data_IF_943023360789
#
_entry.id   IF_943023360789
#
_cell.length_a   1.000
_cell.length_b   1.000
_cell.length_c   1.000
_cell.angle_alpha   90.00
_cell.angle_beta   90.00
_cell.angle_gamma   90.00
#
_symmetry.space_group_name_H-M   'P 1'
#
loop_
_entity.id
_entity.type
_entity.pdbx_description
1 polymer ?
#
# COMPACT_ATOMS: atom_id res chain seq x y z
N UNK A 1 12.39 -6.21 71.05
CA UNK A 1 10.93 -6.20 70.51
C UNK A 1 10.03 -4.59 70.92
N UNK A 2 10.57 -3.79 72.45
CA UNK A 2 9.66 -2.83 72.60
C UNK A 2 10.24 -1.26 71.10
N UNK A 3 11.01 -1.10 70.51
CA UNK A 3 11.16 -0.69 69.52
C UNK A 3 9.99 -0.43 68.76
N UNK A 4 10.30 -1.78 67.85
CA UNK A 4 9.61 -1.88 66.76
C UNK A 4 7.27 -1.44 67.28
N UNK A 5 7.28 -2.24 68.62
CA UNK A 5 6.22 -1.91 69.07
C UNK A 5 5.95 -0.32 69.33
N UNK A 6 6.87 0.48 69.84
CA UNK A 6 6.84 1.55 69.33
C UNK A 6 6.62 2.41 68.27
N UNK A 7 7.65 2.52 67.08
CA UNK A 7 7.06 2.48 65.71
C UNK A 7 5.61 2.22 65.31
N UNK A 8 5.24 0.92 65.38
CA UNK A 8 3.75 0.69 65.32
C UNK A 8 2.81 1.24 66.17
N UNK A 9 2.84 1.67 67.18
CA UNK A 9 2.05 2.75 67.96
C UNK A 9 2.10 4.44 67.19
N UNK A 10 3.15 4.62 66.78
CA UNK A 10 3.41 6.04 66.39
C UNK A 10 3.02 6.27 64.91
N UNK A 11 2.78 4.91 64.44
CA UNK A 11 2.24 4.96 62.82
C UNK A 11 0.72 4.61 62.48
N UNK A 12 0.31 4.10 63.57
CA UNK A 12 -0.97 4.11 64.17
C UNK A 12 -1.63 5.27 64.46
N UNK A 13 -1.06 6.28 65.30
CA UNK A 13 -1.14 7.68 66.11
C UNK A 13 -0.93 8.48 65.21
N UNK A 14 -0.14 8.37 63.95
CA UNK A 14 0.18 9.06 62.45
C UNK A 14 -1.34 9.30 61.90
N UNK A 15 -2.08 7.87 61.93
CA UNK A 15 -3.42 7.86 61.15
C UNK A 15 -4.72 7.96 61.55
N UNK A 16 -4.35 8.66 62.92
CA UNK A 16 -5.25 9.97 63.58
C UNK A 16 -5.53 11.25 63.12
N UNK A 17 -4.22 11.60 62.90
CA UNK A 17 -4.32 12.83 62.26
C UNK A 17 -4.99 13.09 60.90
N UNK A 18 -5.54 14.34 60.57
CA UNK A 18 -6.57 14.59 58.99
C UNK A 18 -5.64 14.73 58.15
N UNK A 19 -4.32 15.42 58.61
CA UNK A 19 -3.53 15.43 57.56
C UNK A 19 -3.13 14.73 56.63
N UNK A 20 -2.24 13.14 57.71
CA UNK A 20 -1.93 12.34 57.29
C UNK A 20 -2.66 11.87 56.83
N UNK A 21 -3.86 11.14 57.36
CA UNK A 21 -4.88 10.54 56.89
C UNK A 21 -4.88 11.07 55.36
N UNK A 22 -5.13 12.34 54.93
CA UNK A 22 -5.45 12.48 53.41
C UNK A 22 -4.11 12.12 52.60
N UNK A 23 -2.79 12.23 53.59
CA UNK A 23 -1.66 11.99 52.68
C UNK A 23 -1.69 10.50 52.65
N UNK A 24 -1.81 9.52 53.40
CA UNK A 24 -1.72 8.14 53.64
C UNK A 24 -2.82 7.54 52.04
N UNK A 25 -4.04 8.42 51.92
CA UNK A 25 -5.09 7.56 51.38
C UNK A 25 -4.19 7.90 49.42
N UNK A 26 -3.85 9.35 49.47
CA UNK A 26 -3.23 9.73 48.11
C UNK A 26 -1.84 8.45 48.03
N UNK A 27 -1.17 8.21 48.87
CA UNK A 27 0.17 7.62 48.86
C UNK A 27 -0.02 5.99 48.58
N UNK A 28 -0.66 5.36 49.47
CA UNK A 28 -1.17 3.97 48.91
C UNK A 28 -2.12 3.68 48.42
N UNK A 29 -2.70 4.72 47.48
CA UNK A 29 -3.06 4.58 46.11
C UNK A 29 -2.20 4.93 45.35
N UNK A 30 -1.50 5.93 45.22
CA UNK A 30 -0.50 6.01 43.92
C UNK A 30 0.71 4.48 44.15
N UNK A 31 0.78 3.71 45.50
CA UNK A 31 1.81 2.88 45.02
C UNK A 31 1.08 1.44 44.74
N UNK A 32 -0.43 1.37 44.83
CA UNK A 32 -1.09 0.22 44.07
C UNK A 32 -1.40 0.67 43.03
N UNK A 33 -1.28 1.75 42.07
CA UNK A 33 -1.33 2.27 41.07
C UNK A 33 -0.14 2.22 40.50
N UNK A 34 1.00 2.06 40.76
CA UNK A 34 2.48 1.79 40.09
C UNK A 34 3.09 0.17 40.11
N UNK A 35 2.05 -0.13 40.82
CA UNK A 35 2.24 -1.55 41.17
C UNK A 35 1.41 -2.42 39.89
N UNK A 36 0.27 -1.74 39.92
CA UNK A 36 -0.76 -2.74 38.85
C UNK A 36 -0.13 -1.70 37.40
N UNK A 37 0.55 -0.84 37.45
CA UNK A 37 1.19 -0.18 36.12
C UNK A 37 2.66 -1.22 35.45
N UNK A 38 2.79 -1.43 36.48
CA UNK A 38 4.59 -1.86 36.63
C UNK A 38 3.96 -3.75 35.96
N UNK A 39 3.06 -4.56 36.52
CA UNK A 39 2.44 -5.83 36.36
C UNK A 39 2.08 -5.60 34.92
N UNK A 40 1.11 -4.33 34.14
CA UNK A 40 0.65 -4.50 32.97
C UNK A 40 1.82 -4.36 31.89
N UNK A 41 3.10 -3.87 32.24
CA UNK A 41 4.10 -3.94 31.56
C UNK A 41 4.87 -5.23 31.39
N UNK A 42 4.72 -6.46 31.70
CA UNK A 42 5.09 -8.08 31.55
C UNK A 42 4.87 -8.45 30.36
N UNK A 43 5.87 -8.77 29.39
CA UNK A 43 5.02 -8.85 27.51
C UNK A 43 5.14 -10.87 27.77
N UNK A 44 3.39 -10.75 27.08
CA UNK A 44 2.78 -11.97 27.19
C UNK A 44 3.84 -13.22 26.60
N UNK A 45 4.24 -13.79 27.17
CA UNK A 45 4.46 -15.49 26.91
C UNK A 45 3.37 -16.34 26.49
N UNK A 46 3.05 -17.92 26.50
CA UNK A 46 2.21 -18.87 26.17
C UNK A 46 0.53 -19.18 25.81
N UNK A 47 0.15 -17.71 27.09
CA UNK A 47 -1.52 -17.53 27.15
C UNK A 47 -2.08 -16.67 26.00
N UNK A 48 -1.57 -16.61 24.64
CA UNK A 48 -2.33 -16.35 23.46
C UNK A 48 -3.50 -16.44 22.78
N UNK A 49 -4.24 -17.81 23.76
CA UNK A 49 -5.31 -17.96 23.22
C UNK A 49 -6.66 -18.05 23.77
N UNK A 50 -6.56 -17.05 25.05
CA UNK A 50 -8.28 -16.96 25.23
C UNK A 50 -8.69 -15.51 25.24
N UNK A 51 -9.05 -15.57 24.06
CA UNK A 51 -10.18 -14.05 23.24
C UNK A 51 -10.92 -13.97 23.72
N UNK A 52 -11.72 -12.81 24.25
CA UNK A 52 -13.04 -12.10 24.71
C UNK A 52 -13.40 -11.35 23.60
N UNK A 53 -14.38 -11.37 23.10
CA UNK A 53 -14.28 -10.14 22.03
C UNK A 53 -13.32 -9.72 21.16
N UNK A 54 -12.43 -10.70 20.40
CA UNK A 54 -11.66 -10.72 19.63
C UNK A 54 -10.30 -10.02 20.13
N UNK A 55 -9.90 -9.07 21.65
CA UNK A 55 -8.71 -8.99 22.22
C UNK A 55 -8.14 -9.99 23.05
N UNK A 56 -7.16 -9.73 22.84
CA UNK A 56 -5.95 -10.34 24.19
C UNK A 56 -5.81 -9.61 25.61
N UNK A 57 -6.65 -10.16 26.67
CA UNK A 57 -6.91 -9.26 27.83
C UNK A 57 -6.32 -9.96 29.56
N UNK A 58 -5.89 -11.02 29.38
CA UNK A 58 -5.02 -11.71 30.46
C UNK A 58 -3.95 -12.11 30.96
N UNK A 59 -3.39 -11.23 31.44
CA UNK A 59 -2.16 -11.38 32.00
C UNK A 59 -1.98 -12.48 32.86
N UNK A 60 -1.33 -13.22 32.97
CA UNK A 60 -0.85 -14.42 34.26
C UNK A 60 -0.93 -13.46 35.32
N UNK A 61 -0.43 -12.56 35.46
CA UNK A 61 -0.18 -11.21 37.39
C UNK A 61 -1.85 -10.72 37.50
N UNK A 62 -2.82 -11.06 36.42
CA UNK A 62 -4.17 -10.63 36.73
C UNK A 62 -5.33 -11.85 37.56
N UNK A 63 -4.12 -12.97 37.37
CA UNK A 63 -5.21 -13.97 38.37
C UNK A 63 -4.62 -14.34 40.14
N UNK A 64 -3.61 -13.90 40.13
CA UNK A 64 -3.00 -13.96 41.92
C UNK A 64 -3.98 -12.54 42.17
N UNK A 65 -3.88 -11.38 41.61
CA UNK A 65 -4.28 -10.17 41.71
C UNK A 65 -6.18 -10.34 42.70
N UNK A 66 -6.55 -11.03 41.72
CA UNK A 66 -7.98 -11.39 41.56
C UNK A 66 -8.74 -12.56 43.01
N UNK A 67 -7.45 -13.27 42.91
CA UNK A 67 -7.43 -14.17 44.12
C UNK A 67 -7.02 -13.17 45.62
N UNK A 68 -5.97 -12.65 45.87
CA UNK A 68 -6.07 -11.60 46.89
C UNK A 68 -6.97 -10.92 46.99
N UNK A 69 -7.91 -10.24 45.94
CA UNK A 69 -9.04 -9.25 46.38
C UNK A 69 -10.32 -10.15 46.51
N UNK A 70 -10.18 -11.81 46.21
CA UNK A 70 -11.10 -12.28 46.80
C UNK A 70 -10.70 -12.92 48.30
N UNK A 71 -9.83 -12.57 48.60
CA UNK A 71 -9.66 -13.46 50.19
C UNK A 71 -9.04 -12.41 51.48
N UNK A 72 -9.26 -11.04 50.67
CA UNK A 72 -9.75 -10.24 51.62
C UNK A 72 -10.56 -9.32 52.18
N UNK A 73 -11.82 -10.34 51.93
CA UNK A 73 -13.18 -9.57 52.14
C UNK A 73 -13.09 -8.47 53.06
N UNK A 74 -13.13 -7.44 53.25
CA UNK A 74 -13.46 -6.50 54.65
C UNK A 74 -13.46 -5.05 53.63
N UNK A 75 -14.01 -4.88 51.95
CA UNK A 75 -14.70 -3.73 51.40
C UNK A 75 -15.68 -3.34 51.01
N UNK A 76 -16.56 -2.50 51.33
CA UNK A 76 -18.12 -2.53 50.94
C UNK A 76 -18.25 -1.91 49.74
N UNK A 77 -19.06 -3.24 49.25
CA UNK A 77 -19.31 -3.22 46.83
C UNK A 77 -19.65 -1.83 46.64
N UNK A 78 -19.85 -0.46 46.81
CA UNK A 78 -19.75 0.45 46.12
C UNK A 78 -18.42 1.14 45.57
N UNK A 79 -17.04 0.23 46.50
CA UNK A 79 -15.71 1.17 46.12
C UNK A 79 -15.16 -0.08 45.12
N UNK A 80 -15.93 -1.29 45.15
CA UNK A 80 -15.29 -2.25 44.74
C UNK A 80 -15.58 -1.66 42.75
N UNK A 81 -17.27 -1.46 43.14
CA UNK A 81 -17.60 -0.84 41.17
C UNK A 81 -16.62 0.53 40.66
N UNK A 82 -16.63 1.20 41.32
CA UNK A 82 -15.74 2.25 40.91
C UNK A 82 -13.81 1.28 40.66
N UNK A 83 -13.53 1.05 41.31
CA UNK A 83 -12.44 0.32 41.20
C UNK A 83 -12.37 -0.40 39.69
N UNK A 84 -13.17 -1.56 39.48
CA UNK A 84 -13.71 -2.12 38.16
C UNK A 84 -13.79 -1.11 37.75
N UNK A 85 -14.36 0.03 37.33
CA UNK A 85 -14.79 1.05 36.36
C UNK A 85 -13.45 1.54 35.84
N UNK A 86 -12.88 2.18 37.21
CA UNK A 86 -11.66 3.05 36.70
C UNK A 86 -10.42 1.68 36.11
N UNK A 87 -10.45 0.80 36.42
CA UNK A 87 -9.72 -0.57 35.61
C UNK A 87 -9.87 -0.81 33.85
N UNK A 88 -11.55 -0.62 33.91
CA UNK A 88 -11.93 -0.75 32.29
C UNK A 88 -11.90 0.70 31.96
N UNK A 89 -11.74 1.84 32.19
CA UNK A 89 -11.69 2.46 31.53
C UNK A 89 -9.83 3.15 31.36
N UNK A 90 -9.06 3.31 32.16
CA UNK A 90 -7.50 2.94 31.60
C UNK A 90 -7.48 1.76 30.65
N UNK A 91 -8.08 0.88 31.08
CA UNK A 91 -8.13 -0.12 29.75
C UNK A 91 -8.74 0.54 28.73
N UNK A 92 -9.24 1.40 28.28
CA UNK A 92 -10.12 1.41 27.43
C UNK A 92 -8.83 3.20 26.58
N UNK A 93 -8.18 3.95 27.53
CA UNK A 93 -7.43 4.61 27.56
C UNK A 93 -6.24 4.17 26.96
N UNK A 94 -5.82 3.31 27.40
CA UNK A 94 -4.20 2.42 27.05
C UNK A 94 -4.33 1.91 25.44
N UNK A 95 -5.94 1.63 25.00
CA UNK A 95 -6.26 1.50 24.03
C UNK A 95 -6.15 3.02 23.00
N UNK A 96 -6.63 4.24 23.71
CA UNK A 96 -6.62 5.45 22.94
C UNK A 96 -4.85 5.17 23.01
N UNK A 97 -4.12 5.65 23.37
CA UNK A 97 -2.80 5.69 23.30
C UNK A 97 -1.99 4.85 22.26
N UNK A 98 -1.86 3.64 22.21
CA UNK A 98 -1.33 2.54 21.33
C UNK A 98 -2.03 2.02 20.39
N UNK A 99 -3.33 2.22 20.17
CA UNK A 99 -4.37 2.56 19.03
C UNK A 99 -3.99 3.70 18.25
N UNK A 100 -4.05 4.78 18.71
CA UNK A 100 -3.45 6.32 18.28
C UNK A 100 -2.38 6.28 17.77
N UNK A 101 -0.81 5.52 18.02
CA UNK A 101 -0.20 4.80 17.42
C UNK A 101 0.07 4.01 16.29
N UNK A 102 -0.51 3.04 16.34
CA UNK A 102 -1.00 2.07 15.08
C UNK A 102 -1.64 2.55 13.99
N UNK A 103 -2.97 3.03 14.68
CA UNK A 103 -4.23 3.54 13.82
C UNK A 103 -3.68 5.41 13.15
N UNK A 104 -2.78 5.97 14.01
CA UNK A 104 -1.75 6.71 12.75
C UNK A 104 -1.12 6.64 11.82
N UNK A 105 -0.85 4.96 11.27
CA UNK A 105 0.11 4.40 10.89
C UNK A 105 -0.98 3.58 9.66
N UNK A 106 -2.10 3.22 10.39
CA UNK A 106 -3.33 2.55 9.48
C UNK A 106 -4.47 3.58 8.75
N UNK A 107 -4.54 4.48 9.13
CA UNK A 107 -5.18 5.47 8.92
C UNK A 107 -4.73 7.05 8.10
N UNK A 108 -3.86 6.63 7.48
CA UNK A 108 -3.29 7.33 6.18
C UNK A 108 -4.30 6.18 5.21
N UNK A 109 -5.29 6.67 4.73
CA UNK A 109 -6.47 6.51 3.54
C UNK A 109 -5.48 7.18 2.47
N UNK A 110 -4.31 6.60 2.03
CA UNK A 110 -4.27 6.72 0.50
C UNK A 110 -5.64 5.44 0.30
N UNK A 111 -6.49 6.40 -0.47
CA UNK A 111 -7.30 5.17 -1.56
C UNK A 111 -5.69 5.72 -2.70
N UNK A 112 -4.92 5.07 -2.50
CA UNK A 112 -4.18 5.61 -3.81
C UNK A 112 -4.70 4.15 -4.90
N UNK A 113 -5.10 5.03 -5.58
CA UNK A 113 -5.48 4.17 -7.05
C UNK A 113 -4.70 3.49 -7.76
N UNK A 114 -5.06 1.91 -7.83
CA UNK A 114 -3.80 1.50 -8.43
C UNK A 114 -4.42 1.66 -9.81
N UNK A 115 -2.86 2.06 -10.55
CA UNK A 115 -3.13 2.05 -12.14
C UNK A 115 -1.40 2.67 -12.26
N UNK A 116 -1.28 3.02 -13.51
CA UNK A 116 0.11 3.49 -14.31
C UNK A 116 0.52 4.92 -13.82
N UNK A 117 0.91 5.60 -13.71
CA UNK A 117 1.54 6.99 -13.03
C UNK A 117 2.53 7.48 -14.00
N UNK A 118 2.43 8.77 -14.96
CA UNK A 118 3.16 9.83 -15.91
C UNK A 118 4.46 9.92 -15.10
N UNK A 119 5.02 10.15 -13.72
CA UNK A 119 6.03 10.67 -13.70
C UNK A 119 6.37 10.00 -11.77
N UNK A 120 7.24 9.56 -12.03
CA UNK A 120 7.76 8.93 -10.32
C UNK A 120 8.12 9.94 -9.32
N UNK A 121 7.49 9.73 -8.34
CA UNK A 121 8.28 10.34 -7.23
C UNK A 121 8.79 9.84 -6.47
N UNK A 122 9.79 9.25 -6.78
CA UNK A 122 10.95 8.05 -5.96
C UNK A 122 11.68 8.65 -5.18
N UNK A 123 11.65 8.22 -3.51
CA UNK A 123 12.64 9.00 -2.85
C UNK A 123 13.54 7.73 -1.97
N UNK A 124 12.67 6.99 -2.20
CA UNK A 124 13.47 5.48 -1.28
C UNK A 124 13.30 4.20 -2.32
N UNK A 125 14.06 3.67 -3.15
CA UNK A 125 13.70 2.97 -4.10
C UNK A 125 14.01 1.27 -2.85
N UNK A 126 13.26 0.20 -3.43
CA UNK A 126 13.53 -0.95 -2.63
C UNK A 126 12.92 -1.96 -3.58
N UNK A 127 13.85 -3.40 -3.01
CA UNK A 127 13.50 -4.29 -3.74
C UNK A 127 12.65 -5.55 -3.10
N UNK A 128 11.49 -6.36 -3.61
CA UNK A 128 10.72 -7.17 -3.05
C UNK A 128 10.83 -8.41 -3.57
N UNK A 129 10.78 -9.60 -3.48
CA UNK A 129 10.83 -10.75 -4.05
C UNK A 129 8.94 -11.23 -3.50
N UNK A 130 8.56 -11.37 -4.87
CA UNK A 130 6.86 -12.20 -4.87
C UNK A 130 6.80 -13.37 -4.80
N UNK A 131 6.78 -14.59 -3.67
CA UNK A 131 6.93 -15.65 -3.87
C UNK A 131 7.81 -16.31 -3.37
N UNK A 132 7.65 -17.47 -3.26
CA UNK A 132 8.82 -18.46 -2.24
C UNK A 132 9.27 -19.38 -3.52
N UNK A 133 11.15 -19.20 -3.55
CA UNK A 133 11.26 -19.67 -4.52
C UNK A 133 11.18 -21.69 -3.89
N UNK A 134 10.17 -22.44 -4.68
CA UNK A 134 10.02 -23.85 -5.23
C UNK A 134 10.64 -24.86 -5.88
N UNK A 135 11.91 -24.30 -6.60
CA UNK A 135 12.12 -25.01 -7.52
C UNK A 135 12.52 -24.33 -8.91
N UNK A 136 12.56 -24.84 -9.84
CA UNK A 136 12.93 -24.23 -11.53
C UNK A 136 11.54 -24.99 -12.08
N UNK A 137 11.16 -24.16 -13.52
CA UNK A 137 10.52 -24.32 -14.66
C UNK A 137 11.26 -25.27 -15.37
N UNK A 138 11.06 -26.24 -15.72
CA UNK A 138 11.88 -27.06 -16.81
C UNK A 138 11.78 -27.40 -18.43
N UNK A 139 12.05 -27.03 -19.34
CA UNK A 139 12.42 -26.31 -20.28
C UNK A 139 11.40 -26.62 -21.57
N UNK A 140 10.30 -27.76 -21.26
CA UNK A 140 8.90 -27.65 -22.35
C UNK A 140 7.58 -27.30 -21.07
N UNK A 141 7.80 -27.05 -20.27
CA UNK A 141 6.28 -26.81 -18.86
C UNK A 141 6.63 -25.16 -18.74
N UNK A 142 5.19 -24.70 -18.75
CA UNK A 142 4.58 -23.27 -18.48
C UNK A 142 3.84 -23.42 -17.25
N UNK A 143 3.78 -22.14 -16.31
CA UNK A 143 4.56 -20.89 -16.70
C UNK A 143 5.82 -20.43 -16.94
N UNK A 144 6.37 -19.93 -17.67
CA UNK A 144 7.41 -19.82 -18.26
C UNK A 144 7.33 -18.33 -18.48
N UNK A 145 8.31 -16.97 -18.02
CA UNK A 145 8.20 -16.00 -18.21
C UNK A 145 9.45 -15.46 -19.64
N UNK A 146 9.81 -16.59 -19.45
CA UNK A 146 10.71 -16.84 -21.07
C UNK A 146 10.82 -18.27 -21.71
N UNK A 147 9.90 -18.43 -21.96
CA UNK A 147 9.25 -19.94 -22.70
C UNK A 147 9.28 -19.59 -24.15
N UNK A 148 10.11 -20.45 -25.04
CA UNK A 148 10.01 -20.99 -26.79
C UNK A 148 9.89 -21.98 -27.07
N UNK A 149 9.07 -22.81 -26.12
CA UNK A 149 9.19 -24.23 -26.45
C UNK A 149 7.53 -23.79 -27.65
N UNK A 150 6.32 -22.67 -27.00
CA UNK A 150 5.51 -22.52 -28.27
C UNK A 150 6.16 -20.94 -28.45
N UNK A 151 5.88 -20.50 -29.71
CA UNK A 151 6.52 -19.60 -30.39
C UNK A 151 5.89 -18.25 -29.83
N UNK A 152 4.47 -18.40 -29.20
CA UNK A 152 3.46 -16.69 -29.00
C UNK A 152 2.82 -17.53 -27.58
N UNK A 153 3.08 -16.16 -26.48
CA UNK A 153 2.90 -17.22 -25.15
C UNK A 153 2.26 -16.21 -24.45
N UNK A 154 1.42 -16.14 -24.05
CA UNK A 154 0.23 -15.04 -23.25
C UNK A 154 0.20 -15.58 -21.98
N UNK A 155 0.63 -15.14 -20.47
CA UNK A 155 0.46 -15.07 -19.47
C UNK A 155 0.26 -14.41 -18.14
N UNK A 156 -0.88 -14.79 -17.28
CA UNK A 156 -1.38 -13.68 -16.55
C UNK A 156 -0.73 -14.28 -14.69
N UNK A 157 -0.34 -13.94 -14.12
CA UNK A 157 -0.09 -13.98 -12.76
C UNK A 157 -0.49 -13.13 -11.92
N UNK A 158 -1.29 -13.86 -10.85
CA UNK A 158 -2.10 -13.13 -9.60
C UNK A 158 -0.78 -13.41 -8.27
N UNK A 159 -0.75 -12.07 -8.13
CA UNK A 159 0.16 -12.32 -6.34
C UNK A 159 -0.76 -11.45 -5.05
N UNK A 160 -1.23 -12.02 -4.74
CA UNK A 160 -2.15 -11.22 -3.08
C UNK A 160 -1.40 -9.99 -2.44
N UNK A 161 -2.14 -9.49 -1.84
CA UNK A 161 -1.94 -8.08 -1.47
C UNK A 161 -1.01 -8.52 0.21
N UNK A 162 -2.21 -9.73 0.32
CA UNK A 162 -1.17 -10.21 1.52
C UNK A 162 0.51 -10.71 1.50
N UNK A 163 0.98 -11.16 0.28
CA UNK A 163 1.88 -11.56 0.11
C UNK A 163 2.79 -10.52 -0.43
N UNK A 164 2.55 -9.43 -1.20
CA UNK A 164 3.54 -8.11 -1.27
C UNK A 164 3.38 -7.65 -0.07
N UNK A 165 2.62 -7.26 0.91
CA UNK A 165 3.16 -6.72 2.29
C UNK A 165 4.18 -7.62 3.25
N UNK A 166 3.84 -9.14 2.88
CA UNK A 166 4.63 -9.91 3.46
C UNK A 166 5.70 -9.41 2.93
N UNK A 167 6.29 -9.27 1.74
CA UNK A 167 7.72 -9.26 0.91
C UNK A 167 7.75 -7.24 1.35
N UNK A 168 7.37 -7.12 2.56
CA UNK A 168 7.65 -5.57 2.78
C UNK A 168 7.40 -3.97 1.87
N UNK A 169 6.86 -4.45 1.19
CA UNK A 169 5.46 -3.48 0.07
C UNK A 169 4.59 -2.99 0.72
N UNK A 170 4.05 -1.83 1.25
CA UNK A 170 3.12 -1.43 1.92
C UNK A 170 2.03 -0.20 0.84
N UNK A 171 2.66 -0.35 -0.08
CA UNK A 171 2.17 0.77 -0.78
C UNK A 171 2.86 1.84 -1.65
N UNK A 172 2.95 2.21 -2.78
CA UNK A 172 3.86 3.24 -3.55
C UNK A 172 3.86 2.75 -5.06
N UNK A 173 4.96 3.04 -5.39
CA UNK A 173 4.70 2.74 -7.23
C UNK A 173 6.20 1.94 -7.70
N UNK A 174 5.58 0.73 -8.29
CA UNK A 174 5.87 -0.10 -9.01
C UNK A 174 7.25 0.56 -10.26
N UNK A 175 8.26 0.07 -10.07
CA UNK A 175 8.84 1.38 -11.29
C UNK A 175 9.95 0.02 -12.37
N UNK A 176 9.74 -1.24 -11.40
CA UNK A 176 10.96 -2.10 -12.70
C UNK A 176 10.43 -3.38 -12.00
N UNK A 177 10.28 -4.96 -13.39
CA UNK A 177 9.64 -5.88 -12.81
C UNK A 177 11.13 -6.70 -13.49
N UNK A 178 11.12 -7.54 -12.41
CA UNK A 178 12.85 -8.69 -12.86
C UNK A 178 11.93 -9.91 -12.70
N UNK A 179 12.39 -10.78 -13.67
CA UNK A 179 12.78 -12.11 -13.29
C UNK A 179 14.57 -13.00 -13.66
N UNK A 180 14.60 -14.08 -12.72
CA UNK A 180 15.75 -14.69 -12.62
C UNK A 180 15.48 -15.73 -13.15
N UNK A 181 16.79 -16.17 -14.26
CA UNK A 181 16.77 -17.05 -15.02
C UNK A 181 18.02 -18.07 -14.38
N UNK A 182 17.72 -18.86 -14.48
CA UNK A 182 18.94 -19.94 -13.54
C UNK A 182 19.72 -20.71 -14.69
N UNK A 183 19.25 -21.25 -15.98
CA UNK A 183 19.69 -22.37 -17.16
C UNK A 183 19.00 -21.56 -18.24
N UNK A 184 19.88 -21.97 -19.78
CA UNK A 184 19.26 -21.69 -20.45
C UNK A 184 18.57 -22.72 -21.41
N UNK A 185 18.90 -23.65 -21.34
CA UNK A 185 18.33 -25.18 -21.93
C UNK A 185 18.28 -24.92 -23.35
N UNK A 186 19.14 -24.02 -24.22
CA UNK A 186 18.98 -24.35 -25.39
C UNK A 186 18.04 -23.98 -25.90
N UNK A 187 16.91 -22.58 -24.93
CA UNK A 187 16.16 -21.68 -25.40
C UNK A 187 17.37 -20.25 -25.71
N UNK A 188 16.24 -19.59 -26.87
CA UNK A 188 16.13 -18.44 -27.64
C UNK A 188 16.48 -17.60 -26.41
N UNK A 189 17.43 -16.74 -26.50
CA UNK A 189 17.68 -14.88 -25.71
C UNK A 189 16.36 -14.21 -26.56
N UNK A 190 16.28 -14.26 -27.79
CA UNK A 190 16.00 -12.80 -28.43
C UNK A 190 14.52 -13.03 -28.08
N UNK A 191 13.53 -12.53 -27.63
CA UNK A 191 12.25 -12.53 -27.91
C UNK A 191 11.65 -11.17 -27.87
N UNK A 192 10.62 -11.24 -29.34
CA UNK A 192 9.90 -10.42 -30.01
C UNK A 192 8.74 -9.96 -29.31
N UNK A 193 8.20 -8.26 -29.59
CA UNK A 193 7.40 -7.82 -29.24
C UNK A 193 6.75 -7.98 -27.91
N UNK A 194 7.75 -8.50 -27.09
CA UNK A 194 7.65 -8.14 -25.62
C UNK A 194 7.11 -7.47 -24.84
N UNK A 195 5.75 -7.42 -24.10
CA UNK A 195 4.82 -6.59 -23.65
C UNK A 195 4.90 -7.42 -22.09
N UNK A 196 4.71 -6.01 -21.19
CA UNK A 196 3.86 -6.36 -19.80
C UNK A 196 2.99 -5.13 -19.46
N UNK A 197 2.16 -6.24 -18.84
CA UNK A 197 0.89 -4.80 -18.38
C UNK A 197 0.25 -5.76 -16.89
N UNK A 198 0.15 -4.85 -15.86
CA UNK A 198 -0.03 -5.02 -14.29
C UNK A 198 -1.31 -3.94 -14.57
N UNK A 199 -2.15 -5.35 -13.52
CA UNK A 199 -3.72 -4.75 -12.89
C UNK A 199 -3.82 -4.99 -11.51
N UNK A 200 -4.49 -4.16 -10.96
CA UNK A 200 -4.91 -4.79 -9.45
C UNK A 200 -6.31 -5.22 -9.53
N UNK A 201 -6.63 -6.33 -8.32
CA UNK A 201 -7.44 -6.93 -8.83
C UNK A 201 -7.96 -7.28 -7.08
N UNK A 202 -9.44 -7.63 -7.07
CA UNK A 202 -10.33 -8.28 -5.53
C UNK A 202 -10.67 -9.53 -5.97
N UNK A 203 -9.98 -10.41 -6.89
CA UNK A 203 -10.17 -11.77 -7.32
C UNK A 203 -8.64 -12.43 -6.22
N UNK A 204 -9.05 -13.33 -5.28
CA UNK A 204 -8.39 -14.04 -5.06
C UNK A 204 -7.92 -15.79 -5.59
N UNK A 205 -8.27 -15.88 -6.70
CA UNK A 205 -7.56 -16.80 -7.78
C UNK A 205 -7.44 -16.40 -9.06
N UNK A 206 -7.19 -16.80 -9.76
CA UNK A 206 -7.46 -16.84 -11.49
C UNK A 206 -7.84 -18.53 -12.24
N UNK A 207 -9.04 -18.06 -12.62
CA UNK A 207 -9.74 -19.51 -13.67
C UNK A 207 -10.28 -19.11 -14.99
N UNK A 208 -9.38 -17.32 -15.14
CA UNK A 208 -10.66 -16.95 -16.25
C UNK A 208 -9.30 -15.88 -16.75
N UNK A 209 -9.28 -15.42 -17.49
CA UNK A 209 -8.37 -14.21 -18.41
C UNK A 209 -9.25 -12.96 -17.28
N UNK A 210 -8.46 -12.06 -16.84
CA UNK A 210 -8.70 -10.58 -15.71
C UNK A 210 -8.80 -9.86 -17.04
N UNK A 211 -9.34 -8.64 -16.55
CA UNK A 211 -9.32 -7.43 -17.25
C UNK A 211 -8.94 -6.48 -16.42
N UNK A 212 -8.79 -5.17 -16.88
CA UNK A 212 -8.74 -4.02 -16.06
C UNK A 212 -6.68 -3.91 -16.13
N UNK A 213 -6.06 -4.50 -16.77
CA UNK A 213 -4.96 -4.34 -16.90
C UNK A 213 -4.00 -3.23 -17.82
N UNK A 214 -3.40 -2.33 -17.14
CA UNK A 214 -2.53 -1.09 -18.15
C UNK A 214 -1.37 -1.66 -18.55
N UNK A 215 -0.51 -1.37 -19.78
CA UNK A 215 0.35 -1.67 -20.10
C UNK A 215 1.43 -0.80 -18.93
N UNK A 216 2.69 -1.25 -18.71
CA UNK A 216 3.32 -0.48 -18.18
C UNK A 216 5.23 -0.74 -18.47
N UNK A 217 5.38 -1.88 -19.62
CA UNK A 217 6.25 -1.72 -20.91
C UNK A 217 5.99 -2.06 -21.97
N UNK A 218 5.85 -1.20 -22.66
CA UNK A 218 5.70 -1.22 -24.19
C UNK A 218 6.20 -2.32 -25.40
N UNK A 219 5.14 -2.57 -26.09
CA UNK A 219 6.02 -4.02 -26.68
C UNK A 219 7.22 -3.42 -27.42
N UNK A 220 8.44 -4.16 -27.10
CA UNK A 220 9.42 -4.52 -27.66
C UNK A 220 10.66 -5.92 -27.76
N UNK A 221 11.45 -5.21 -28.74
CA UNK A 221 12.48 -6.64 -28.66
C UNK A 221 13.26 -6.73 -27.37
N UNK A 222 13.59 -7.62 -26.80
CA UNK A 222 14.22 -8.32 -25.46
C UNK A 222 14.68 -9.28 -25.70
N UNK A 223 16.48 -9.34 -24.88
CA UNK A 223 17.19 -10.62 -24.72
C UNK A 223 17.35 -10.91 -23.62
N UNK A 224 17.55 -12.05 -23.36
CA UNK A 224 17.53 -12.48 -22.02
C UNK A 224 19.00 -13.31 -22.12
N UNK A 225 19.35 -13.06 -20.56
CA UNK A 225 20.99 -13.87 -20.22
C UNK A 225 20.61 -14.29 -18.93
N UNK A 226 21.74 -15.30 -18.53
CA UNK A 226 21.52 -15.50 -17.36
C UNK A 226 21.52 -14.49 -16.16
N UNK A 227 20.92 -15.39 -15.11
CA UNK A 227 21.10 -14.51 -14.18
C UNK A 227 19.01 -13.24 -14.01
N UNK A 228 19.35 -12.27 -13.29
CA UNK A 228 18.52 -11.03 -13.07
C UNK A 228 17.88 -10.39 -14.08
N UNK A 229 16.86 -10.64 -14.93
CA UNK A 229 16.55 -10.00 -16.19
C UNK A 229 15.97 -8.66 -15.87
N UNK A 230 16.08 -7.24 -15.73
CA UNK A 230 15.49 -6.48 -15.28
C UNK A 230 14.83 -5.64 -16.43
N UNK A 231 13.31 -5.27 -16.45
CA UNK A 231 12.52 -4.42 -17.11
C UNK A 231 12.31 -3.24 -16.24
N UNK A 232 12.94 -1.90 -17.16
CA UNK A 232 12.20 -0.81 -16.22
C UNK A 232 10.82 -0.49 -17.31
N UNK A 233 10.12 0.14 -16.25
CA UNK A 233 8.92 0.32 -16.77
C UNK A 233 8.55 1.74 -16.99
N UNK A 234 8.09 1.74 -18.99
CA UNK A 234 7.77 3.01 -19.18
C UNK A 234 7.00 4.05 -18.52
N UNK A 235 6.06 3.42 -17.92
CA UNK A 235 4.74 4.04 -17.01
C UNK A 235 5.40 2.90 -15.78
N UNK A 236 5.48 3.60 -14.59
CA UNK A 236 5.56 3.54 -13.41
C UNK A 236 3.79 3.15 -12.77
N UNK A 237 3.55 1.64 -11.93
CA UNK A 237 2.83 1.11 -11.44
C UNK A 237 2.46 1.68 -9.80
N UNK A 238 1.42 2.31 -9.86
CA UNK A 238 1.08 2.63 -8.35
C UNK A 238 0.39 1.72 -7.66
N UNK A 239 0.80 1.21 -6.79
CA UNK A 239 0.07 -0.11 -6.12
C UNK A 239 -0.60 0.55 -5.06
N UNK A 240 -2.00 0.46 -4.18
CA UNK A 240 -2.80 0.34 -3.71
C UNK A 240 -2.64 0.36 -2.73
N UNK A 241 -1.75 -0.80 -1.79
CA UNK A 241 -1.01 -1.60 -0.88
C UNK A 241 -2.46 -2.93 -0.06
N UNK A 242 -3.92 -2.73 -1.03
CA UNK A 242 -4.82 -3.35 -0.70
C UNK A 242 -5.50 -4.51 -1.50
N UNK A 243 -5.40 -4.13 -2.81
CA UNK A 243 -5.73 -5.15 -3.90
C UNK A 243 -5.19 -5.76 -4.33
N UNK A 244 -5.23 -7.34 -4.80
CA UNK A 244 -4.07 -8.06 -5.67
C UNK A 244 -3.88 -7.60 -6.61
N UNK A 245 -2.42 -7.98 -6.87
CA UNK A 245 -1.94 -7.84 -8.35
C UNK A 245 -1.76 -8.50 -9.32
N UNK A 246 -2.19 -8.17 -10.78
CA UNK A 246 -2.13 -8.90 -11.68
C UNK A 246 -0.85 -8.68 -12.85
N UNK A 247 0.11 -9.28 -12.86
CA UNK A 247 0.62 -9.42 -13.86
C UNK A 247 0.75 -10.19 -15.00
N UNK A 248 0.90 -9.27 -16.46
CA UNK A 248 0.52 -9.83 -17.61
C UNK A 248 1.77 -10.01 -18.23
N UNK A 249 2.44 -10.95 -19.11
CA UNK A 249 3.50 -10.89 -19.96
C UNK A 249 2.90 -11.45 -21.08
N UNK A 250 3.67 -11.24 -22.34
CA UNK A 250 2.89 -11.70 -23.89
C UNK A 250 3.97 -11.07 -24.63
N UNK A 251 4.26 -12.20 -25.32
CA UNK A 251 5.62 -12.18 -26.51
C UNK A 251 4.96 -12.89 -27.78
N UNK A 252 5.45 -12.30 -28.95
CA UNK A 252 4.76 -13.07 -30.34
C UNK A 252 5.88 -13.60 -31.45
N UNK A 253 7.29 -14.60 -31.22
CA UNK A 253 8.16 -15.08 -31.92
C UNK A 253 7.49 -15.67 -33.31
N UNK A 254 6.59 -15.37 -33.94
CA UNK A 254 6.26 -16.20 -34.97
C UNK A 254 7.51 -15.71 -36.31
N UNK A 255 8.01 -14.50 -36.49
CA UNK A 255 8.60 -14.35 -37.43
C UNK A 255 10.09 -15.09 -37.32
N UNK A 256 10.23 -15.52 -36.45
CA UNK A 256 11.81 -16.42 -36.18
C UNK A 256 11.44 -18.02 -36.78
N UNK A 257 10.58 -18.60 -36.91
CA UNK A 257 9.89 -19.54 -37.60
C UNK A 257 10.58 -20.80 -36.71
N UNK A 258 11.53 -20.82 -35.95
CA UNK A 258 11.76 -21.85 -34.78
C UNK A 258 11.10 -22.27 -33.33
N UNK A 259 10.33 -22.72 -33.15
CA UNK A 259 10.61 -23.12 -31.15
C UNK A 259 12.03 -23.60 -30.85
N UNK A 260 12.13 -22.86 -29.85
CA UNK A 260 13.44 -23.61 -29.00
C UNK A 260 12.71 -24.42 -28.09
N UNK A 261 13.30 -24.01 -26.23
CA UNK A 261 13.23 -24.37 -25.25
C UNK A 261 12.78 -23.25 -24.14
N UNK A 262 11.91 -23.50 -23.22
CA UNK A 262 12.25 -22.42 -21.60
C UNK A 262 13.12 -22.36 -20.99
N UNK A 263 13.61 -21.24 -20.78
CA UNK A 263 14.37 -20.65 -19.87
C UNK A 263 14.09 -21.21 -18.62
N UNK A 264 14.62 -21.41 -17.71
CA UNK A 264 14.69 -22.31 -16.55
C UNK A 264 14.09 -21.09 -15.43
N UNK A 265 13.50 -20.80 -14.98
CA UNK A 265 13.09 -19.72 -14.18
C UNK A 265 12.47 -20.14 -12.30
N UNK A 266 12.97 -19.70 -11.64
CA UNK A 266 12.25 -19.88 -9.95
C UNK A 266 10.76 -19.76 -10.13
N UNK A 267 10.00 -20.86 -9.45
CA UNK A 267 8.64 -20.65 -9.13
C UNK A 267 8.27 -20.99 -7.75
N UNK A 268 6.82 -20.59 -7.90
CA UNK A 268 6.05 -21.20 -6.15
C UNK A 268 5.19 -21.69 -6.93
N UNK A 269 4.91 -22.62 -5.78
CA UNK A 269 3.35 -23.48 -5.85
C UNK A 269 2.53 -22.74 -4.67
N UNK A 270 1.65 -22.34 -5.41
CA UNK A 270 0.54 -21.40 -4.31
C UNK A 270 -0.65 -22.58 -3.93
N UNK A 271 -1.56 -22.42 -2.85
CA UNK A 271 -2.70 -23.14 -2.40
C UNK A 271 -3.97 -22.56 -2.85
N UNK A 272 -4.04 -22.00 -3.92
CA UNK A 272 -4.72 -21.12 -4.90
C UNK A 272 -4.99 -21.18 -6.67
N UNK A 273 -5.02 -20.94 -7.22
CA UNK A 273 -4.87 -20.58 -8.84
C UNK A 273 -3.98 -19.59 -9.41
N UNK A 274 -2.93 -19.05 -9.76
CA UNK A 274 -2.33 -18.19 -9.23
C UNK A 274 -1.79 -17.82 -11.11
N UNK A 275 -1.89 -19.13 -11.99
CA UNK A 275 -1.38 -18.32 -13.18
C UNK A 275 -2.39 -19.09 -14.31
N UNK A 276 -2.65 -18.48 -15.16
CA UNK A 276 -3.09 -18.83 -16.49
C UNK A 276 -2.09 -18.27 -17.55
N UNK A 277 -2.40 -19.19 -18.52
CA UNK A 277 -1.46 -18.96 -19.90
C UNK A 277 -2.42 -19.67 -21.40
N UNK A 278 -1.82 -18.92 -22.17
CA UNK A 278 -2.27 -19.33 -23.49
C UNK A 278 -1.10 -19.33 -24.57
N UNK A 279 -0.77 -20.42 -25.45
CA UNK A 279 0.17 -20.13 -25.98
C UNK A 279 -0.39 -21.02 -27.14
N UNK A 280 0.76 -20.68 -28.07
CA UNK A 280 0.58 -21.25 -29.89
C UNK A 280 1.55 -20.87 -30.63
N UNK A 281 1.92 -21.05 -31.81
CA UNK A 281 3.09 -21.81 -32.79
C UNK A 281 2.03 -21.10 -34.19
N UNK A 282 1.66 -20.34 -34.22
CA UNK A 282 0.74 -20.05 -35.53
C UNK A 282 0.31 -18.37 -35.43
N UNK A 283 -0.47 -18.50 -34.19
CA UNK A 283 -1.67 -17.28 -33.69
C UNK A 283 -0.55 -16.66 -32.56
N UNK A 284 -0.86 -15.61 -33.04
CA UNK A 284 -0.40 -14.45 -31.40
C UNK A 284 -1.52 -14.19 -30.77
N UNK A 285 -0.42 -14.65 -29.16
CA UNK A 285 -0.98 -14.48 -28.18
C UNK A 285 -1.34 -13.42 -27.62
N UNK A 286 -0.86 -12.37 -27.61
CA UNK A 286 -1.03 -11.20 -26.65
C UNK A 286 -2.35 -10.68 -26.95
N UNK A 287 -2.69 -10.90 -28.02
CA UNK A 287 -4.71 -10.58 -28.18
C UNK A 287 -5.40 -11.39 -27.82
N UNK A 288 -4.96 -12.68 -27.05
CA UNK A 288 -6.01 -13.55 -27.22
C UNK A 288 -6.85 -13.54 -25.76
N UNK A 289 -8.11 -13.89 -25.93
CA UNK A 289 -8.96 -13.54 -25.19
C UNK A 289 -9.88 -14.88 -25.19
N UNK A 290 -10.06 -15.56 -26.15
CA UNK A 290 -10.57 -16.99 -25.72
C UNK A 290 -10.52 -17.89 -24.50
N UNK A 291 -11.18 -18.89 -24.45
CA UNK A 291 -11.61 -19.90 -23.64
C UNK A 291 -10.34 -21.01 -23.86
N UNK A 292 -9.43 -20.92 -24.63
CA UNK A 292 -9.18 -22.34 -24.77
C UNK A 292 -7.17 -21.95 -23.74
N UNK A 293 -7.71 -22.14 -22.78
CA UNK A 293 -6.36 -21.45 -21.91
C UNK A 293 -5.67 -22.87 -20.78
N UNK A 294 -4.52 -22.52 -19.77
CA UNK A 294 -4.31 -23.47 -18.93
C UNK A 294 -4.59 -22.67 -17.58
N UNK A 295 -4.55 -23.34 -16.93
CA UNK A 295 -4.87 -22.65 -15.18
C UNK A 295 -4.03 -23.39 -14.51
N UNK A 296 -3.39 -22.99 -13.98
CA UNK A 296 -2.31 -23.82 -12.77
C UNK A 296 -1.88 -23.04 -11.26
N UNK A 297 -1.39 -23.98 -10.40
CA UNK A 297 -1.29 -23.53 -9.17
C UNK A 297 0.18 -22.96 -9.12
N UNK A 298 0.89 -23.01 -10.14
CA UNK A 298 2.53 -22.49 -9.93
C UNK A 298 2.24 -21.32 -10.88
N UNK A 299 3.08 -20.36 -10.48
CA UNK A 299 3.90 -18.62 -10.76
C UNK A 299 5.46 -18.80 -10.27
N UNK A 300 5.53 -17.99 -11.58
CA UNK A 300 7.02 -17.41 -11.82
C UNK A 300 7.31 -16.09 -10.14
N UNK A 301 8.51 -16.92 -9.72
CA UNK A 301 8.86 -15.95 -8.80
C UNK A 301 9.24 -14.50 -9.03
N UNK A 302 8.90 -13.10 -8.80
CA UNK A 302 8.93 -12.05 -9.38
C UNK A 302 9.86 -11.29 -8.82
N UNK A 303 10.70 -10.27 -9.02
CA UNK A 303 11.31 -8.98 -7.99
C UNK A 303 10.49 -8.07 -8.75
N UNK A 304 10.05 -6.81 -7.53
CA UNK A 304 9.70 -5.57 -8.33
C UNK A 304 10.74 -4.75 -7.57
N UNK A 305 10.82 -3.37 -7.93
CA UNK A 305 11.72 -2.40 -7.70
C UNK A 305 10.63 -1.74 -7.27
N UNK A 306 10.30 -0.96 -6.07
CA UNK A 306 9.43 -0.13 -5.92
C UNK A 306 10.15 0.69 -4.97
N UNK A 307 8.76 1.84 -5.03
CA UNK A 307 9.70 3.18 -4.67
C UNK A 307 8.43 4.00 -3.57
N UNK A 308 8.56 4.40 -2.46
CA UNK A 308 7.52 4.88 -1.30
C UNK A 308 7.26 5.91 -1.86
N UNK A 309 6.39 6.42 -2.09
CA UNK A 309 6.02 8.01 -1.87
C UNK A 309 6.28 8.33 -0.65
N UNK A 310 7.25 9.40 -0.22
CA UNK A 310 6.92 10.23 0.84
C UNK A 310 6.05 11.25 0.47
N UNK A 311 4.52 11.32 0.55
CA UNK A 311 3.72 11.90 0.33
C UNK A 311 3.14 12.49 2.24
N UNK A 312 3.70 13.65 2.39
CA UNK A 312 3.82 14.01 3.80
C UNK A 312 2.56 14.64 3.38
N UNK A 313 1.39 13.84 4.05
CA UNK A 313 -0.48 13.91 3.84
C UNK A 313 -0.82 15.41 4.52
N UNK A 314 0.24 15.81 5.36
CA UNK A 314 -0.86 17.31 6.34
C UNK A 314 -0.40 18.25 4.93
N UNK A 315 0.50 18.20 4.38
CA UNK A 315 0.33 19.98 3.42
C UNK A 315 -0.31 19.40 2.15
N UNK A 316 -0.92 18.14 1.44
CA UNK A 316 -1.80 18.07 0.48
C UNK A 316 -3.30 17.82 0.82
N UNK A 317 -3.71 17.68 1.83
CA UNK A 317 -4.87 17.76 2.32
C UNK A 317 -5.49 19.19 2.36
N UNK A 318 -3.99 20.27 2.65
CA UNK A 318 -4.40 21.58 2.14
C UNK A 318 -4.60 22.16 0.77
N UNK A 319 -4.07 20.89 0.22
CA UNK A 319 -3.64 21.17 -1.39
C UNK A 319 -4.61 20.69 -2.35
N UNK A 320 -5.62 19.86 -1.89
CA UNK A 320 -6.65 19.21 -2.74
C UNK A 320 -7.05 20.45 -3.55
N UNK A 321 -7.50 20.26 -4.69
CA UNK A 321 -8.26 21.80 -5.19
C UNK A 321 -7.44 22.71 -5.29
N UNK A 322 -6.43 22.64 -4.89
CA UNK A 322 -5.59 24.21 -4.77
C UNK A 322 -4.61 24.43 -6.31
N UNK A 323 -5.24 24.99 -6.92
CA UNK A 323 -4.86 24.84 -8.28
C UNK A 323 -3.23 26.22 -8.59
N UNK A 324 -2.11 25.47 -8.88
CA UNK A 324 -1.04 25.84 -8.83
C UNK A 324 -0.63 26.47 -10.55
N UNK A 325 -0.02 27.51 -10.41
CA UNK A 325 0.34 27.93 -11.70
C UNK A 325 1.74 28.42 -12.18
N UNK A 326 2.48 28.10 -13.22
CA UNK A 326 4.03 28.31 -12.68
C UNK A 326 4.72 28.48 -14.07
N UNK A 327 5.39 29.30 -14.78
CA UNK A 327 5.49 30.62 -13.98
C UNK A 327 4.12 31.25 -13.84
N UNK A 328 4.05 32.15 -12.77
CA UNK A 328 3.06 32.91 -12.68
C UNK A 328 3.51 34.53 -11.87
N UNK A 329 3.73 35.99 -13.05
CA UNK A 329 3.60 35.61 -14.41
C UNK A 329 4.23 34.70 -15.42
N UNK A 330 3.46 34.42 -16.67
CA UNK A 330 4.31 33.25 -17.55
C UNK A 330 4.68 34.74 -18.40
N UNK A 331 5.61 34.17 -19.46
CA UNK A 331 5.50 34.35 -21.48
C UNK A 331 4.88 34.00 -21.89
N UNK A 332 5.34 32.33 -22.69
CA UNK A 332 5.32 32.12 -23.74
C UNK A 332 4.57 30.91 -23.05
N UNK A 333 4.43 30.23 -22.12
CA UNK A 333 3.76 29.15 -21.48
C UNK A 333 4.12 28.95 -20.07
N UNK A 334 3.12 28.19 -19.64
CA UNK A 334 2.78 28.00 -17.98
C UNK A 334 2.42 26.69 -17.42
N UNK A 335 2.52 25.79 -16.65
CA UNK A 335 1.86 24.38 -16.32
C UNK A 335 0.66 25.11 -15.10
N UNK A 336 -0.20 24.50 -15.54
CA UNK A 336 -1.36 24.25 -14.27
C UNK A 336 -1.33 22.69 -13.81
N UNK A 337 -1.37 22.89 -12.37
CA UNK A 337 -1.01 22.06 -11.37
C UNK A 337 -2.02 21.69 -10.21
N UNK A 338 -2.79 20.43 -10.24
CA UNK A 338 -3.34 20.36 -9.18
C UNK A 338 -3.47 18.90 -9.11
N UNK A 339 -3.92 18.81 -7.26
CA UNK A 339 -4.23 17.36 -7.44
C UNK A 339 -5.82 17.04 -7.05
N UNK A 340 -6.36 15.89 -7.30
CA UNK A 340 -7.80 15.10 -7.17
C UNK A 340 -7.34 13.86 -6.94
N UNK A 341 -8.32 13.63 -5.10
CA UNK A 341 -8.36 12.24 -4.72
C UNK A 341 -9.20 11.62 -5.20
N UNK A 342 -10.67 11.83 -5.88
CA UNK A 342 -11.47 11.13 -6.56
C UNK A 342 -11.42 11.53 -7.67
N UNK A 343 -11.94 10.46 -8.17
CA UNK A 343 -12.36 10.60 -10.14
C UNK A 343 -14.11 11.49 -10.23
N UNK A 344 -13.43 12.72 -10.82
CA UNK A 344 -14.31 14.31 -11.26
C UNK A 344 -14.03 14.89 -12.32
N UNK A 345 -15.09 15.27 -12.89
CA UNK A 345 -15.00 15.52 -14.55
C UNK A 345 -14.11 16.68 -14.39
N UNK A 346 -13.17 17.61 -15.22
CA UNK A 346 -12.67 18.51 -15.02
C UNK A 346 -12.65 19.31 -16.66
N UNK A 347 -13.20 20.79 -16.13
CA UNK A 347 -13.22 21.59 -17.36
C UNK A 347 -12.60 22.94 -16.68
N UNK A 348 -11.65 23.55 -17.96
CA UNK A 348 -10.40 24.40 -18.16
C UNK A 348 -11.08 24.90 -18.66
N UNK A 349 -11.05 26.61 -18.84
CA UNK A 349 -11.48 27.69 -19.17
C UNK A 349 -10.69 28.70 -19.03
N UNK A 350 -10.04 29.24 -20.15
CA UNK A 350 -9.52 30.81 -19.65
C UNK A 350 -10.27 31.77 -20.55
N UNK A 351 -10.34 32.72 -20.08
CA UNK A 351 -10.39 33.85 -20.25
C UNK A 351 -9.67 35.12 -19.99
N UNK A 352 -10.01 36.20 -21.07
CA UNK A 352 -9.37 37.55 -20.74
C UNK A 352 -10.25 38.62 -20.29
N UNK A 353 -9.50 39.35 -19.67
CA UNK A 353 -10.30 40.54 -19.08
C UNK A 353 -12.12 40.83 -19.86
N UNK A 354 -12.06 40.97 -20.66
CA UNK A 354 -13.03 41.24 -21.03
C UNK A 354 -14.55 39.77 -21.25
N UNK A 355 -14.08 38.94 -20.56
CA UNK A 355 -15.03 37.35 -20.39
C UNK A 355 -14.86 36.67 -21.61
N UNK A 356 -13.99 37.09 -22.83
CA UNK A 356 -13.62 36.06 -23.75
C UNK A 356 -13.33 34.92 -23.70
N UNK A 357 -13.82 33.64 -24.10
CA UNK A 357 -12.83 32.66 -23.91
C UNK A 357 -11.91 32.35 -24.71
N UNK A 358 -10.44 31.95 -24.46
CA UNK A 358 -9.32 31.85 -25.17
C UNK A 358 -9.16 30.75 -25.10
N UNK A 359 -9.25 29.78 -24.26
CA UNK A 359 -8.72 28.03 -24.10
C UNK A 359 -10.28 27.53 -23.46
N UNK A 360 -10.24 26.32 -24.40
CA UNK A 360 -11.51 25.31 -22.92
C UNK A 360 -11.31 23.95 -23.45
N UNK A 361 -10.39 22.98 -22.39
CA UNK A 361 -10.27 21.96 -22.08
C UNK A 361 -11.26 21.30 -21.72
N UNK A 362 -12.20 19.82 -21.79
CA UNK A 362 -13.08 19.25 -20.57
C UNK A 362 -12.24 17.60 -21.06
N UNK A 363 -11.90 17.12 -19.86
CA UNK A 363 -11.75 16.08 -19.66
C UNK A 363 -12.64 14.82 -18.63
N UNK A 364 -13.14 13.49 -19.58
CA UNK A 364 -14.03 12.63 -18.65
C UNK A 364 -12.62 12.08 -17.57
N UNK A 365 -13.82 12.25 -16.25
CA UNK A 365 -13.23 10.98 -15.34
C UNK A 365 -11.87 11.27 -14.94
N UNK A 366 -11.27 12.03 -14.33
CA UNK A 366 -9.89 11.97 -14.13
C UNK A 366 -9.50 12.12 -12.35
N UNK A 367 -8.17 11.50 -12.16
CA UNK A 367 -8.13 11.19 -10.95
C UNK A 367 -6.68 11.14 -10.87
N UNK A 368 -5.95 11.45 -9.54
CA UNK A 368 -4.32 11.95 -9.19
C UNK A 368 -3.60 13.38 -9.63
N UNK A 369 -2.63 13.70 -9.80
CA UNK A 369 -1.95 14.70 -10.00
C UNK A 369 -2.11 15.23 -12.05
N UNK A 370 -3.00 16.29 -11.44
CA UNK A 370 -3.06 16.91 -13.46
C UNK A 370 -1.95 17.44 -13.43
N UNK A 371 -1.13 17.52 -14.38
CA UNK A 371 -0.51 18.44 -14.58
C UNK A 371 -0.94 18.92 -16.19
N UNK A 372 -0.61 19.79 -16.82
CA UNK A 372 -0.77 20.37 -18.38
C UNK A 372 -0.06 21.61 -18.50
N UNK A 373 0.67 21.46 -19.54
CA UNK A 373 1.22 22.71 -20.16
C UNK A 373 0.47 23.13 -20.88
N UNK A 374 0.12 24.67 -21.15
CA UNK A 374 -0.34 25.58 -21.72
C UNK A 374 0.32 26.58 -22.70
N UNK A 375 0.26 26.28 -23.53
CA UNK A 375 0.96 27.11 -24.74
C UNK A 375 0.27 28.62 -24.21
N UNK A 376 0.82 29.91 -23.96
CA UNK A 376 0.34 31.19 -24.28
C UNK A 376 0.95 32.06 -25.19
N UNK A 377 1.49 31.51 -26.08
CA UNK A 377 2.54 32.35 -26.97
C UNK A 377 1.58 33.29 -28.21
N UNK A 378 0.42 32.46 -28.37
CA UNK A 378 -0.77 33.45 -29.07
C UNK A 378 -1.68 34.70 -27.94
N UNK A 379 -1.40 34.51 -26.80
CA UNK A 379 -2.51 35.60 -25.84
C UNK A 379 -1.57 36.38 -25.47
N UNK A 380 -2.44 37.91 -25.99
CA UNK A 380 -1.41 38.97 -24.99
C UNK A 380 -1.17 39.14 -24.30
N UNK A 381 -0.60 40.02 -24.03
CA UNK A 381 0.39 41.20 -22.89
C UNK A 381 -1.20 41.16 -22.09
N UNK A 382 -1.41 40.45 -20.67
CA UNK A 382 -2.69 40.80 -20.13
C UNK A 382 -3.29 39.96 -19.07
N UNK A 383 -4.00 40.69 -18.37
CA UNK A 383 -4.48 39.38 -16.85
C UNK A 383 -5.59 38.79 -17.69
N UNK A 384 -5.52 37.23 -17.22
CA UNK A 384 -6.39 36.26 -17.31
C UNK A 384 -6.96 35.55 -16.01
N UNK A 385 -8.37 34.88 -16.52
CA UNK A 385 -8.85 34.33 -15.68
C UNK A 385 -8.90 33.02 -15.77
N UNK A 386 -7.87 32.33 -15.05
CA UNK A 386 -7.95 30.26 -15.40
C UNK A 386 -9.05 30.44 -14.58
N UNK A 387 -10.28 29.18 -14.99
CA UNK A 387 -10.87 28.55 -14.36
C UNK A 387 -10.79 27.15 -14.20
N UNK A 388 -11.12 26.33 -13.49
CA UNK A 388 -10.88 25.24 -13.19
C UNK A 388 -12.47 24.64 -12.94
N UNK A 389 -13.46 24.05 -13.03
CA UNK A 389 -14.02 23.52 -12.52
C UNK A 389 -14.24 22.30 -12.24
N UNK A 390 -13.85 21.60 -11.49
CA UNK A 390 -14.46 19.71 -10.88
C UNK A 390 -15.53 20.02 -10.16
N UNK A 391 -16.03 18.68 -11.06
CA UNK A 391 -17.20 18.47 -10.90
C UNK A 391 -18.28 19.85 -10.64
N UNK A 392 -19.22 20.08 -9.39
CA UNK A 392 -19.76 21.31 -8.98
C UNK A 392 -19.19 22.60 -8.89
N UNK A 393 -17.83 22.42 -8.39
CA UNK A 393 -17.04 23.43 -8.07
C UNK A 393 -16.48 24.12 -8.92
N UNK A 394 -16.10 25.81 -8.93
CA UNK A 394 -15.45 26.12 -9.53
C UNK A 394 -14.31 26.99 -8.94
N UNK A 395 -13.28 26.87 -9.15
CA UNK A 395 -11.97 27.12 -8.82
C UNK A 395 -11.28 28.50 -9.69
N UNK A 396 -10.75 29.57 -9.26
CA UNK A 396 -10.30 30.47 -10.61
C UNK A 396 -9.13 31.31 -10.02
N UNK A 397 -7.95 31.31 -10.57
CA UNK A 397 -6.88 31.61 -10.50
C UNK A 397 -6.65 32.57 -11.46
N UNK A 398 -5.75 33.65 -10.89
CA UNK A 398 -5.45 35.28 -11.76
C UNK A 398 -4.06 34.64 -12.36
N UNK A 399 -3.66 34.70 -13.70
CA UNK A 399 -2.80 34.63 -14.57
C UNK A 399 -2.63 35.94 -14.92
N UNK A 400 -1.02 35.75 -15.20
CA UNK A 400 -0.48 37.39 -15.95
C UNK A 400 0.32 37.10 -16.73
N UNK A 401 0.03 37.31 -18.18
CA UNK A 401 0.78 37.39 -19.40
C UNK A 401 1.88 38.33 -19.49
N UNK A 402 3.09 38.40 -19.40
CA UNK A 402 3.69 39.36 -19.71
C UNK A 402 4.82 39.12 -21.24
N UNK A 403 4.56 37.97 -21.98
CA UNK A 403 4.99 38.08 -23.12
C UNK A 403 5.09 39.22 -23.90
#
# INVERSE_FOLDING_TARGET
MRAIEKLIKEYVESYQNKTNKFVYRFCDSAILFSIIALVLFIQLGTLAFVKINDFKYINWAAIPLVLVFILNNKLPTAKISFGILLLISSSSYGQEMKGTQLISLKKNNYSAICGPVGTVLCNSASYQWLGANMGTNIPTVFPAPFGNYYKTVKEQYLFKASEIIAAGFTGGEITEIAWETIAQNGATNNFNEYQIRIGCTNQNYINSWQSGLSTVFIAQNITIALGLNNFSLNNAYQWDGNSNLLVEICYDNIVTGIYTSNWSTPFEITNFNSAISYRNDLIPACSYLDTNYIVTKKRPVLRIKTCQSLLNLENNRKNEHNLNIYPNPARNKFELVFLLTKKEKIEIKITNALGKIVFLKKTVDYIGQFKETIDASNFSKNIYFLQVKISDKLYTKKLVLIN
#
